data_IF_994729115086
#
_entry.id   IF_994729115086
#
_cell.length_a   1.000
_cell.length_b   1.000
_cell.length_c   1.000
_cell.angle_alpha   90.00
_cell.angle_beta   90.00
_cell.angle_gamma   90.00
#
_symmetry.space_group_name_H-M   'P 1'
#
loop_
_entity.id
_entity.type
_entity.pdbx_description
1 polymer ?
#
# COMPACT_ATOMS: atom_id res chain seq x y z
N UNK A 1 30.24 -60.63 42.01
CA UNK A 1 30.24 -59.51 42.44
C UNK A 1 31.36 -58.84 41.64
N UNK A 2 31.27 -58.14 41.06
CA UNK A 2 31.90 -56.97 40.14
C UNK A 2 31.22 -56.17 39.33
N UNK A 3 31.41 -55.00 40.78
CA UNK A 3 30.29 -53.87 40.81
C UNK A 3 30.74 -52.86 39.81
N UNK A 4 30.88 -52.86 38.67
CA UNK A 4 31.26 -51.49 37.97
C UNK A 4 30.78 -50.83 37.33
N UNK A 5 29.40 -50.97 37.01
CA UNK A 5 28.35 -50.70 36.15
C UNK A 5 27.76 -49.76 36.98
N UNK A 6 27.48 -48.60 37.06
CA UNK A 6 27.00 -47.26 37.79
C UNK A 6 25.81 -47.39 36.74
N UNK A 7 25.15 -48.10 38.04
CA UNK A 7 23.30 -47.99 37.44
C UNK A 7 22.34 -46.74 37.99
N UNK A 8 21.78 -46.49 36.55
CA UNK A 8 21.33 -45.16 36.55
C UNK A 8 19.76 -45.55 36.92
N UNK A 9 19.19 -46.28 36.18
CA UNK A 9 18.02 -46.65 36.53
C UNK A 9 17.27 -48.06 36.65
N UNK A 10 16.37 -48.40 37.26
CA UNK A 10 15.42 -49.76 36.37
C UNK A 10 13.97 -49.11 36.18
N UNK A 11 14.08 -49.39 34.54
CA UNK A 11 12.93 -49.16 33.85
C UNK A 11 12.16 -50.46 33.91
N UNK A 12 10.62 -50.04 33.64
CA UNK A 12 9.30 -51.09 33.16
C UNK A 12 8.61 -50.57 32.62
N UNK A 13 8.15 -51.38 31.22
CA UNK A 13 7.47 -50.49 30.60
C UNK A 13 6.03 -51.54 30.32
N UNK A 14 4.94 -50.88 29.88
CA UNK A 14 3.78 -51.35 29.87
C UNK A 14 2.76 -51.31 28.16
N UNK A 15 1.55 -51.34 28.28
CA UNK A 15 0.92 -51.36 26.87
C UNK A 15 -0.19 -50.69 27.09
N UNK A 16 -0.58 -50.15 27.75
CA UNK A 16 -1.81 -49.12 27.93
C UNK A 16 -1.76 -48.12 28.68
N UNK A 17 -2.30 -46.87 28.20
CA UNK A 17 -2.37 -46.01 29.34
C UNK A 17 -2.71 -46.15 30.56
N UNK A 18 -3.48 -46.64 30.60
CA UNK A 18 -4.31 -47.23 32.08
C UNK A 18 -3.18 -48.07 33.01
N UNK A 19 -2.95 -49.01 32.60
CA UNK A 19 -1.90 -49.55 33.58
C UNK A 19 -0.86 -48.83 33.77
N UNK A 20 0.03 -48.01 32.92
CA UNK A 20 1.05 -46.53 33.33
C UNK A 20 0.32 -46.09 34.34
N UNK A 21 -0.97 -45.06 34.57
CA UNK A 21 -1.06 -44.57 35.46
C UNK A 21 -1.27 -45.56 36.75
N UNK A 22 -1.67 -46.20 36.67
CA UNK A 22 -1.78 -47.43 37.96
C UNK A 22 -1.04 -47.59 38.37
N UNK A 23 0.76 -47.53 37.47
CA UNK A 23 1.80 -47.89 38.29
C UNK A 23 2.44 -46.88 39.07
N UNK A 24 2.01 -45.65 38.08
CA UNK A 24 2.66 -44.28 38.63
C UNK A 24 2.21 -43.78 40.04
N UNK A 25 0.91 -44.08 40.55
CA UNK A 25 0.07 -43.55 41.03
C UNK A 25 0.60 -45.00 42.77
N UNK A 26 0.92 -46.10 42.61
CA UNK A 26 1.43 -46.97 43.26
C UNK A 26 3.09 -46.63 43.37
N UNK A 27 3.85 -46.09 43.04
CA UNK A 27 5.24 -45.65 42.76
C UNK A 27 5.43 -44.57 43.62
N UNK A 28 4.81 -43.51 43.29
CA UNK A 28 4.14 -42.38 44.09
C UNK A 28 3.77 -42.96 45.87
N UNK A 29 2.32 -43.62 45.54
CA UNK A 29 2.02 -44.41 46.91
C UNK A 29 3.04 -45.07 47.66
N UNK A 30 4.43 -45.67 47.21
CA UNK A 30 5.30 -46.58 47.74
C UNK A 30 6.17 -45.20 48.45
N UNK A 31 6.17 -44.00 48.00
CA UNK A 31 6.97 -42.77 48.06
C UNK A 31 8.31 -42.68 47.36
N UNK A 32 8.92 -43.46 46.60
CA UNK A 32 9.66 -43.15 45.35
C UNK A 32 9.48 -41.40 44.83
N UNK A 33 10.43 -40.97 45.28
CA UNK A 33 10.54 -39.59 44.78
C UNK A 33 11.50 -39.03 43.39
N UNK A 34 12.38 -39.82 43.03
CA UNK A 34 13.28 -39.60 42.16
C UNK A 34 12.88 -40.84 40.74
N UNK A 35 11.55 -40.99 40.16
CA UNK A 35 11.01 -41.53 39.71
C UNK A 35 10.32 -40.51 38.31
N UNK A 36 10.70 -40.99 37.18
CA UNK A 36 10.08 -40.01 35.68
C UNK A 36 8.77 -41.30 34.81
N UNK A 37 7.72 -40.45 34.62
CA UNK A 37 6.80 -41.78 33.60
C UNK A 37 7.10 -41.02 32.00
N UNK A 38 7.45 -42.11 31.02
CA UNK A 38 7.73 -41.70 29.87
C UNK A 38 6.82 -42.27 28.72
N UNK A 39 5.86 -41.29 28.06
CA UNK A 39 4.99 -41.64 27.41
C UNK A 39 4.97 -41.08 26.22
N UNK A 40 4.80 -41.46 24.95
CA UNK A 40 4.76 -41.05 23.34
C UNK A 40 3.72 -39.83 23.28
N UNK A 41 2.75 -39.61 24.24
CA UNK A 41 2.14 -38.45 23.91
C UNK A 41 1.40 -38.34 25.43
N UNK A 42 0.73 -36.41 25.76
CA UNK A 42 0.01 -36.68 26.99
C UNK A 42 -0.78 -37.25 27.43
N UNK A 43 -0.42 -38.32 28.44
CA UNK A 43 -1.95 -39.10 29.10
C UNK A 43 -2.26 -37.97 30.14
N UNK A 44 -3.64 -37.53 30.19
CA UNK A 44 -4.21 -37.03 31.25
C UNK A 44 -4.15 -37.48 32.64
N UNK A 45 -4.09 -37.04 33.73
CA UNK A 45 -3.93 -37.24 35.08
C UNK A 45 -3.03 -37.90 35.75
N UNK A 46 -1.76 -37.88 34.44
CA UNK A 46 -0.26 -38.55 35.11
C UNK A 46 0.49 -37.49 36.04
N UNK A 47 0.11 -36.24 35.79
CA UNK A 47 0.50 -35.21 37.00
C UNK A 47 -0.41 -35.51 38.45
N UNK A 48 -1.69 -35.93 38.50
CA UNK A 48 -2.04 -36.19 39.98
C UNK A 48 -1.33 -37.71 40.18
N UNK A 49 -1.36 -38.12 39.32
CA UNK A 49 -1.01 -39.94 39.84
C UNK A 49 0.49 -39.97 40.26
N UNK A 50 2.11 -38.67 39.72
CA UNK A 50 2.62 -39.04 39.86
C UNK A 50 2.85 -37.41 41.08
N UNK A 51 1.73 -37.38 41.85
CA UNK A 51 1.66 -35.91 42.57
C UNK A 51 2.74 -34.76 42.03
N UNK A 52 2.91 -33.96 40.86
CA UNK A 52 3.78 -33.29 40.70
C UNK A 52 2.96 -31.92 41.20
N UNK A 53 3.95 -30.83 41.39
CA UNK A 53 3.63 -29.41 41.50
C UNK A 53 3.33 -28.83 40.16
N UNK A 54 1.99 -27.95 40.62
CA UNK A 54 2.03 -27.13 39.31
C UNK A 54 3.34 -26.65 38.73
N UNK A 55 3.58 -26.15 37.38
CA UNK A 55 4.51 -25.53 36.63
C UNK A 55 4.33 -24.06 36.93
N UNK A 56 5.90 -23.86 37.33
CA UNK A 56 6.19 -22.19 37.36
C UNK A 56 6.21 -21.26 36.61
N UNK A 57 6.21 -21.93 34.98
CA UNK A 57 6.31 -21.69 33.59
C UNK A 57 5.07 -20.63 33.30
N UNK A 58 4.31 -20.41 33.95
CA UNK A 58 3.16 -19.12 33.35
C UNK A 58 3.24 -17.98 34.27
N UNK A 59 4.04 -18.34 35.50
CA UNK A 59 4.53 -16.74 35.96
C UNK A 59 5.96 -15.96 35.37
N UNK A 60 6.88 -17.23 34.55
CA UNK A 60 7.65 -16.21 33.72
C UNK A 60 7.25 -15.41 32.26
N UNK A 61 6.08 -16.13 32.08
CA UNK A 61 5.14 -15.84 30.92
C UNK A 61 4.38 -14.55 31.38
N UNK A 62 3.96 -14.01 32.18
CA UNK A 62 3.22 -12.97 33.15
C UNK A 62 4.03 -11.92 33.83
N UNK A 63 5.76 -12.40 34.05
CA UNK A 63 6.50 -11.08 34.44
C UNK A 63 7.23 -10.41 33.18
N UNK A 64 7.48 -11.60 32.43
CA UNK A 64 7.64 -10.72 30.58
C UNK A 64 7.00 -10.65 29.85
N UNK A 65 5.42 -10.65 29.71
CA UNK A 65 5.16 -10.10 29.30
C UNK A 65 4.50 -8.24 29.65
N UNK A 66 4.14 -8.13 31.25
CA UNK A 66 4.07 -7.46 31.94
C UNK A 66 5.50 -6.09 31.77
N UNK A 67 6.68 -6.75 31.86
CA UNK A 67 7.84 -6.42 31.68
C UNK A 67 7.96 -5.48 30.44
N UNK A 68 7.36 -6.16 29.30
CA UNK A 68 7.52 -6.28 27.81
C UNK A 68 6.22 -4.95 27.59
N UNK A 69 5.31 -4.98 28.21
CA UNK A 69 4.48 -3.42 28.40
C UNK A 69 4.46 -2.50 29.04
N UNK A 70 5.57 -2.69 29.73
CA UNK A 70 5.84 -1.81 30.49
C UNK A 70 7.27 -0.71 29.83
N UNK A 71 8.18 -2.01 29.21
CA UNK A 71 9.21 -1.10 28.02
C UNK A 71 8.54 -0.17 27.12
N UNK A 72 7.56 -1.24 26.76
CA UNK A 72 6.61 -0.16 24.87
C UNK A 72 6.81 1.19 25.16
N UNK A 73 5.45 1.52 26.80
CA UNK A 73 4.89 2.09 27.29
C UNK A 73 6.13 3.18 27.78
N UNK A 74 7.18 3.05 28.51
CA UNK A 74 8.09 4.01 29.09
C UNK A 74 8.87 4.65 27.79
N UNK A 75 8.95 3.54 27.25
CA UNK A 75 9.96 4.10 25.87
C UNK A 75 9.10 5.20 25.09
N UNK A 76 8.32 4.61 24.66
CA UNK A 76 7.31 5.49 23.95
C UNK A 76 6.66 6.42 23.85
N UNK A 77 6.32 6.78 25.50
CA UNK A 77 6.42 8.12 26.67
C UNK A 77 7.54 8.61 26.34
N UNK A 78 8.96 8.13 27.00
CA UNK A 78 9.95 8.89 26.75
C UNK A 78 10.36 9.28 25.40
N UNK A 79 9.96 9.15 24.41
CA UNK A 79 10.98 9.41 23.07
C UNK A 79 9.96 10.78 22.91
N UNK A 80 8.47 10.27 22.87
CA UNK A 80 7.73 11.26 22.20
C UNK A 80 7.53 12.52 23.07
N UNK A 81 7.19 12.58 24.33
CA UNK A 81 7.22 13.55 25.69
C UNK A 81 7.84 14.01 26.04
N UNK A 82 9.32 13.50 26.46
CA UNK A 82 10.63 13.84 26.83
C UNK A 82 11.47 14.12 25.76
N UNK A 83 12.10 13.36 25.50
CA UNK A 83 13.18 13.33 24.60
C UNK A 83 13.40 14.08 23.35
N UNK A 84 11.97 14.34 22.42
CA UNK A 84 11.83 14.67 21.01
C UNK A 84 10.44 14.80 21.06
N UNK A 85 9.88 16.36 21.52
CA UNK A 85 8.49 16.12 21.95
C UNK A 85 7.96 16.83 20.03
N UNK A 86 7.29 15.68 19.34
CA UNK A 86 6.60 16.06 18.08
C UNK A 86 5.27 16.17 17.98
N UNK A 87 4.83 17.57 17.30
CA UNK A 87 3.47 18.14 16.98
C UNK A 87 3.47 17.16 15.71
N UNK A 88 2.32 15.78 15.96
CA UNK A 88 1.93 15.12 14.71
C UNK A 88 0.25 15.19 14.07
N UNK A 89 0.06 16.01 13.26
CA UNK A 89 -1.57 15.68 13.43
C UNK A 89 -2.53 16.43 14.65
N UNK A 90 -1.63 17.65 15.26
CA UNK A 90 -2.47 18.22 16.63
C UNK A 90 -2.91 17.21 17.51
N UNK A 91 -2.41 16.44 17.70
CA UNK A 91 -2.23 15.13 18.61
C UNK A 91 -1.60 15.85 19.95
N UNK A 92 -2.10 15.17 21.31
CA UNK A 92 -1.30 15.72 22.20
C UNK A 92 0.02 14.63 22.61
N UNK A 93 1.19 14.86 23.20
CA UNK A 93 2.62 14.20 23.44
C UNK A 93 2.40 12.91 23.92
N UNK A 94 1.42 12.53 24.73
CA UNK A 94 1.20 11.42 25.14
C UNK A 94 -0.30 10.97 24.42
N UNK A 95 -0.33 10.04 23.99
CA UNK A 95 -1.34 9.53 22.66
C UNK A 95 -1.85 8.14 23.10
N UNK A 96 -2.18 8.12 24.64
CA UNK A 96 -2.12 6.45 25.07
C UNK A 96 -2.59 5.49 24.00
N UNK A 97 -4.20 5.55 23.13
CA UNK A 97 -4.39 4.98 22.26
C UNK A 97 -3.96 4.60 21.28
N UNK A 98 -2.76 5.64 20.34
CA UNK A 98 -1.88 4.99 19.93
C UNK A 98 -1.05 4.14 19.92
N UNK A 99 -0.82 3.96 21.17
CA UNK A 99 0.51 3.48 22.13
C UNK A 99 0.42 2.16 22.34
N UNK A 100 -1.12 1.41 21.89
CA UNK A 100 -1.88 0.31 22.65
C UNK A 100 -1.49 -0.52 21.98
N UNK A 101 -1.57 -0.52 20.43
CA UNK A 101 -1.20 -1.84 19.54
C UNK A 101 0.12 -2.14 19.66
N UNK A 102 1.19 -1.25 19.34
CA UNK A 102 2.35 -1.46 20.06
C UNK A 102 2.77 -1.93 20.68
N UNK A 103 2.09 -1.32 22.07
CA UNK A 103 2.59 -2.00 23.63
C UNK A 103 1.67 -3.76 23.55
N UNK A 104 1.25 -3.68 22.98
CA UNK A 104 0.51 -4.91 22.76
C UNK A 104 1.38 -6.24 22.23
N UNK A 105 1.96 -6.16 21.08
CA UNK A 105 2.50 -6.42 20.19
C UNK A 105 4.16 -6.90 21.03
N UNK A 106 4.46 -5.91 21.73
CA UNK A 106 5.64 -5.88 22.21
C UNK A 106 5.38 -7.06 23.76
N UNK A 107 4.52 -7.04 24.22
CA UNK A 107 3.88 -7.96 25.71
C UNK A 107 3.93 -8.98 25.04
N UNK A 108 3.44 -9.10 24.00
CA UNK A 108 2.73 -11.31 23.61
C UNK A 108 4.05 -11.46 22.81
N UNK A 109 5.24 -10.96 21.85
CA UNK A 109 6.48 -11.23 21.38
C UNK A 109 7.57 -11.88 22.75
N UNK A 110 7.68 -10.58 23.79
CA UNK A 110 8.40 -10.81 25.17
C UNK A 110 7.83 -11.79 26.14
N UNK A 111 6.59 -11.80 26.10
CA UNK A 111 6.04 -13.00 26.58
C UNK A 111 6.30 -14.41 26.37
N UNK A 112 5.92 -14.90 24.91
CA UNK A 112 6.21 -15.53 23.82
C UNK A 112 7.47 -16.10 23.77
N UNK A 113 8.38 -15.46 23.67
CA UNK A 113 9.91 -15.55 23.14
C UNK A 113 10.51 -16.27 24.69
N UNK A 114 10.41 -15.46 25.90
CA UNK A 114 10.95 -15.71 27.06
C UNK A 114 10.36 -16.69 27.69
N UNK A 115 8.73 -16.83 27.12
CA UNK A 115 8.48 -18.26 28.22
C UNK A 115 9.43 -19.68 27.04
N UNK A 116 9.45 -19.98 26.13
CA UNK A 116 10.06 -20.24 25.10
C UNK A 116 11.25 -20.97 25.21
N UNK A 117 11.93 -19.65 25.80
CA UNK A 117 13.58 -19.69 26.09
C UNK A 117 13.77 -20.74 27.44
N UNK A 118 12.67 -19.81 28.54
CA UNK A 118 12.71 -20.53 29.80
C UNK A 118 12.00 -21.87 29.81
N UNK A 119 11.06 -22.68 29.11
CA UNK A 119 10.99 -23.86 28.96
C UNK A 119 11.71 -24.44 28.59
N UNK A 120 12.42 -24.44 27.56
CA UNK A 120 13.61 -24.97 27.05
C UNK A 120 15.29 -25.01 27.93
N UNK A 121 15.18 -23.67 28.04
CA UNK A 121 16.74 -23.83 28.84
C UNK A 121 17.19 -24.44 30.68
N UNK A 122 15.59 -23.37 31.22
CA UNK A 122 15.50 -23.59 32.66
C UNK A 122 15.11 -24.61 32.97
N UNK A 123 13.53 -25.26 32.86
CA UNK A 123 12.58 -26.46 32.89
C UNK A 123 12.75 -27.74 32.23
N UNK A 124 12.98 -27.71 31.12
CA UNK A 124 13.31 -29.05 30.42
C UNK A 124 14.90 -28.93 30.47
N UNK A 125 16.02 -28.17 30.54
CA UNK A 125 17.19 -28.22 30.01
C UNK A 125 17.85 -28.59 28.55
N UNK A 126 16.91 -28.37 27.70
CA UNK A 126 16.98 -28.87 26.37
C UNK A 126 17.98 -27.88 25.78
N UNK A 127 19.19 -28.56 24.68
CA UNK A 127 19.51 -29.89 24.80
C UNK A 127 20.28 -30.88 25.89
N UNK A 128 19.62 -31.69 26.15
CA UNK A 128 20.67 -32.80 27.02
C UNK A 128 20.94 -33.67 26.33
N UNK A 129 21.64 -33.89 25.12
CA UNK A 129 21.86 -34.73 24.67
C UNK A 129 22.57 -35.67 25.02
N UNK A 130 23.33 -36.09 26.55
CA UNK A 130 23.78 -36.79 27.27
C UNK A 130 22.84 -37.72 28.22
N UNK A 131 21.35 -37.45 28.45
CA UNK A 131 21.13 -38.50 28.96
C UNK A 131 21.07 -40.09 28.94
N UNK A 132 20.87 -40.69 30.50
CA UNK A 132 21.53 -41.87 29.66
C UNK A 132 20.23 -42.81 29.37
N UNK A 133 19.11 -42.43 29.19
CA UNK A 133 18.05 -43.40 28.57
C UNK A 133 17.76 -43.05 27.16
N UNK A 134 18.66 -42.24 26.63
CA UNK A 134 18.82 -42.32 24.99
C UNK A 134 19.17 -43.52 24.19
N UNK A 135 19.20 -43.72 23.33
CA UNK A 135 19.37 -44.89 22.52
C UNK A 135 19.23 -46.05 23.24
N UNK A 136 18.62 -46.25 24.23
CA UNK A 136 17.99 -47.96 25.45
C UNK A 136 16.57 -48.21 24.21
N UNK A 137 16.97 -49.35 24.60
CA UNK A 137 15.45 -50.30 23.59
C UNK A 137 14.20 -50.12 24.44
N UNK A 138 14.34 -49.46 25.87
CA UNK A 138 13.26 -48.92 26.91
C UNK A 138 12.87 -47.39 25.92
N UNK A 139 13.63 -46.50 25.72
CA UNK A 139 13.47 -44.96 25.43
C UNK A 139 12.87 -45.64 23.84
N UNK A 140 13.67 -46.04 23.10
CA UNK A 140 12.66 -46.62 21.82
C UNK A 140 11.71 -47.33 21.31
N UNK A 141 11.02 -47.83 22.40
CA UNK A 141 9.88 -48.73 22.71
C UNK A 141 8.42 -47.12 23.26
N UNK A 142 9.41 -46.93 23.90
CA UNK A 142 8.37 -45.87 24.56
C UNK A 142 8.06 -44.62 23.33
N UNK A 143 8.71 -43.97 22.87
CA UNK A 143 8.87 -43.21 22.07
C UNK A 143 8.23 -43.65 20.49
N UNK A 144 7.68 -45.16 20.30
CA UNK A 144 6.95 -45.21 19.15
C UNK A 144 5.25 -45.32 20.17
N UNK A 145 5.72 -46.82 20.89
CA UNK A 145 3.97 -47.42 21.54
C UNK A 145 3.60 -47.70 22.81
N UNK A 146 4.79 -47.62 23.32
CA UNK A 146 5.01 -48.36 24.92
C UNK A 146 4.52 -46.61 25.79
N UNK A 147 4.48 -47.72 27.21
CA UNK A 147 4.23 -46.41 28.24
C UNK A 147 5.28 -47.22 29.21
N UNK A 148 6.68 -46.08 29.81
CA UNK A 148 7.47 -46.73 30.40
C UNK A 148 7.40 -45.68 32.07
N UNK A 149 7.89 -46.35 32.86
CA UNK A 149 8.52 -45.96 34.43
C UNK A 149 9.73 -46.13 34.66
N UNK A 150 10.09 -45.16 35.03
CA UNK A 150 11.73 -45.37 35.52
C UNK A 150 12.15 -44.84 36.87
N UNK A 151 12.68 -45.73 37.74
CA UNK A 151 12.98 -45.38 39.19
C UNK A 151 14.63 -44.98 39.31
N UNK A 152 15.15 -44.17 39.44
CA UNK A 152 16.62 -43.74 39.56
C UNK A 152 16.85 -44.33 41.05
N UNK A 153 18.28 -44.37 40.55
CA UNK A 153 19.59 -45.37 41.57
C UNK A 153 19.89 -44.34 42.56
N UNK A 154 19.38 -42.77 42.32
CA UNK A 154 19.46 -41.99 43.35
C UNK A 154 18.35 -41.68 44.33
N UNK A 155 17.54 -42.34 44.17
CA UNK A 155 16.70 -42.33 45.15
C UNK A 155 16.88 -43.15 46.66
N UNK A 156 16.48 -42.62 47.26
CA UNK A 156 16.67 -42.77 48.90
C UNK A 156 16.94 -43.36 49.24
N UNK A 157 14.99 -44.50 49.00
CA UNK A 157 14.44 -45.66 48.91
C UNK A 157 14.70 -46.92 47.65
N UNK A 158 16.02 -45.93 47.00
CA UNK A 158 16.58 -47.38 45.86
C UNK A 158 17.31 -47.96 46.28
N UNK A 159 16.49 -49.76 46.22
CA UNK A 159 17.43 -50.85 46.69
C UNK A 159 17.07 -51.91 45.10
N UNK A 160 18.58 -52.23 44.65
CA UNK A 160 18.46 -53.08 42.57
C UNK A 160 16.63 -54.30 43.53
N UNK A 161 17.00 -55.11 44.43
CA UNK A 161 16.05 -56.32 44.57
C UNK A 161 14.99 -55.77 44.69
N UNK A 162 14.62 -55.15 45.70
CA UNK A 162 13.22 -54.42 46.01
C UNK A 162 12.52 -53.38 44.99
N UNK A 163 13.17 -53.20 44.23
CA UNK A 163 12.57 -52.11 43.43
C UNK A 163 12.45 -52.86 42.12
N UNK A 164 12.99 -54.23 41.55
CA UNK A 164 13.19 -55.43 40.69
C UNK A 164 11.33 -56.02 41.25
N UNK A 165 11.38 -56.46 42.32
CA UNK A 165 10.41 -57.28 42.92
C UNK A 165 9.43 -56.33 43.04
N UNK A 166 9.30 -54.59 43.59
CA UNK A 166 8.13 -54.14 43.10
C UNK A 166 7.41 -53.40 41.92
N UNK A 167 8.27 -53.58 41.40
CA UNK A 167 7.64 -53.43 39.56
C UNK A 167 7.26 -55.17 39.11
N UNK A 168 7.91 -56.01 39.53
CA UNK A 168 6.90 -57.21 38.83
C UNK A 168 5.41 -56.98 39.16
N UNK A 169 5.64 -56.84 40.62
CA UNK A 169 4.42 -56.55 41.19
C UNK A 169 3.03 -56.06 40.23
N UNK A 170 3.50 -55.48 40.12
CA UNK A 170 2.55 -54.58 38.59
C UNK A 170 2.75 -54.79 37.11
N UNK A 171 3.03 -56.22 36.88
CA UNK A 171 2.65 -56.32 35.91
C UNK A 171 3.29 -56.18 34.35
N UNK A 172 4.68 -55.76 34.50
CA UNK A 172 4.93 -54.72 33.33
C UNK A 172 5.39 -55.81 32.36
N UNK A 173 5.37 -55.68 30.71
CA UNK A 173 5.50 -56.29 29.63
C UNK A 173 7.06 -56.79 29.84
N UNK A 174 8.13 -55.57 30.27
CA UNK A 174 9.45 -55.77 30.31
C UNK A 174 10.27 -55.01 31.72
N UNK A 175 11.04 -55.67 32.19
CA UNK A 175 12.18 -54.73 32.83
C UNK A 175 13.43 -54.63 32.26
N UNK A 176 14.18 -53.39 32.12
CA UNK A 176 15.52 -53.02 31.76
C UNK A 176 16.00 -52.21 32.69
N UNK A 177 17.48 -52.91 32.96
CA UNK A 177 18.63 -51.86 33.74
C UNK A 177 19.42 -51.13 32.80
N UNK A 178 19.16 -49.87 33.32
CA UNK A 178 19.56 -48.89 32.47
C UNK A 178 20.85 -48.36 33.75
N UNK A 179 22.14 -48.49 32.41
CA UNK A 179 23.38 -47.89 33.09
C UNK A 179 23.62 -46.51 32.75
N UNK A 180 24.60 -45.20 33.17
CA UNK A 180 25.00 -44.41 32.93
C UNK A 180 25.87 -45.15 31.26
N UNK A 181 26.28 -44.55 30.18
CA UNK A 181 26.79 -44.91 28.95
C UNK A 181 28.24 -44.02 29.39
N UNK A 182 29.18 -44.68 28.74
CA UNK A 182 31.05 -44.40 28.42
C UNK A 182 30.92 -43.24 28.33
N UNK A 183 31.66 -42.41 29.07
CA UNK A 183 32.05 -40.90 28.80
C UNK A 183 32.70 -40.99 27.17
N UNK A 184 32.62 -40.85 26.27
CA UNK A 184 33.37 -40.66 25.07
C UNK A 184 34.00 -39.26 24.63
N UNK A 185 35.35 -38.94 24.82
CA UNK A 185 36.11 -37.64 25.04
C UNK A 185 36.02 -37.49 23.48
N UNK A 186 35.75 -36.00 22.62
CA UNK A 186 36.23 -36.22 21.45
C UNK A 186 37.06 -34.44 21.44
N UNK A 187 37.91 -34.64 20.82
CA UNK A 187 38.37 -33.70 21.17
C UNK A 187 38.00 -32.28 20.18
N UNK A 188 37.81 -30.70 20.47
CA UNK A 188 37.32 -29.67 19.94
C UNK A 188 37.50 -29.37 18.48
N UNK A 189 38.43 -30.31 18.58
CA UNK A 189 39.22 -29.41 16.51
C UNK A 189 38.83 -31.03 16.02
N UNK A 190 38.26 -31.49 15.93
CA UNK A 190 37.78 -32.80 14.85
C UNK A 190 37.84 -32.10 13.55
N UNK A 191 38.90 -32.87 12.32
CA UNK A 191 38.56 -31.94 10.90
C UNK A 191 37.45 -32.32 10.28
N UNK A 192 36.25 -33.31 10.79
CA UNK A 192 34.86 -33.38 10.07
C UNK A 192 34.33 -32.14 10.85
N UNK A 193 34.52 -31.85 11.82
CA UNK A 193 33.48 -30.32 12.66
C UNK A 193 34.26 -29.48 11.46
N UNK A 194 35.41 -29.23 11.70
CA UNK A 194 36.17 -28.01 10.83
C UNK A 194 35.88 -27.83 9.60
N UNK A 195 35.70 -29.13 8.81
CA UNK A 195 35.20 -29.28 7.39
C UNK A 195 33.88 -28.71 7.09
N UNK A 196 33.05 -29.49 8.52
CA UNK A 196 31.38 -28.53 8.18
C UNK A 196 30.94 -27.33 8.41
N UNK A 197 31.90 -26.76 9.46
CA UNK A 197 32.11 -25.59 9.45
C UNK A 197 32.49 -24.55 8.50
N UNK A 198 33.61 -25.06 7.42
CA UNK A 198 34.11 -24.31 6.32
C UNK A 198 33.01 -24.24 5.33
N UNK A 199 32.32 -25.81 5.38
CA UNK A 199 30.95 -25.68 4.29
C UNK A 199 29.83 -24.77 5.04
N UNK A 200 29.82 -24.47 5.83
CA UNK A 200 28.61 -23.50 6.43
C UNK A 200 28.74 -22.27 6.08
N UNK A 201 29.95 -22.16 6.72
CA UNK A 201 30.94 -20.25 6.15
C UNK A 201 30.63 -19.94 4.71
N UNK A 202 31.18 -21.56 3.49
CA UNK A 202 31.08 -20.52 2.31
C UNK A 202 29.54 -20.63 1.92
N UNK A 203 28.48 -21.46 2.28
CA UNK A 203 27.18 -21.74 1.73
C UNK A 203 26.43 -19.95 2.10
N UNK A 204 26.83 -20.00 3.41
CA UNK A 204 26.13 -18.72 3.79
C UNK A 204 26.81 -17.35 3.62
N UNK A 205 27.98 -17.55 3.73
CA UNK A 205 28.54 -16.39 2.43
C UNK A 205 28.42 -16.23 1.24
N UNK A 206 28.41 -17.45 0.77
CA UNK A 206 27.65 -17.31 -0.36
C UNK A 206 26.46 -17.07 -1.08
N UNK A 207 25.07 -17.13 -0.25
CA UNK A 207 24.03 -17.33 -0.14
C UNK A 207 23.88 -15.61 0.10
N UNK A 208 24.57 -15.48 1.44
CA UNK A 208 24.14 -13.70 1.68
C UNK A 208 24.82 -13.13 0.31
N UNK A 209 26.00 -12.89 -0.25
CA UNK A 209 26.63 -12.87 -1.03
C UNK A 209 25.75 -12.74 -2.36
N UNK A 210 24.87 -13.53 -2.96
CA UNK A 210 24.11 -13.34 -3.93
C UNK A 210 23.04 -13.01 -3.49
N UNK A 211 21.98 -13.08 -3.01
CA UNK A 211 20.92 -12.03 -2.04
C UNK A 211 21.34 -10.77 -2.14
N UNK A 212 22.39 -10.59 -1.27
CA UNK A 212 23.04 -8.69 -1.26
C UNK A 212 23.07 -8.42 -2.48
N UNK A 213 24.17 -9.21 -3.47
CA UNK A 213 24.48 -8.47 -5.27
C UNK A 213 23.88 -8.82 -5.90
N UNK A 214 22.93 -9.44 -5.92
CA UNK A 214 22.31 -10.31 -7.64
C UNK A 214 20.52 -10.41 -7.16
N UNK A 215 20.33 -10.92 -6.07
CA UNK A 215 18.35 -11.22 -5.26
C UNK A 215 18.24 -9.35 -5.39
N UNK A 216 18.77 -8.65 -4.11
CA UNK A 216 17.89 -7.44 -4.38
C UNK A 216 17.88 -6.39 -4.90
N UNK A 217 18.75 -6.68 -6.09
CA UNK A 217 19.17 -5.33 -7.24
C UNK A 217 17.79 -6.07 -8.62
N UNK A 218 17.85 -7.41 -8.74
CA UNK A 218 16.84 -7.97 -9.46
C UNK A 218 15.50 -7.37 -9.26
N UNK A 219 14.99 -6.31 -10.07
CA UNK A 219 13.96 -5.78 -9.71
C UNK A 219 12.72 -6.60 -10.20
N UNK A 220 11.90 -6.82 -9.31
CA UNK A 220 10.94 -7.65 -9.40
C UNK A 220 9.61 -7.36 -9.61
N UNK A 221 8.37 -7.60 -11.01
CA UNK A 221 7.63 -7.01 -11.49
C UNK A 221 7.53 -5.56 -12.38
N UNK A 222 8.60 -5.69 -13.54
CA UNK A 222 9.17 -4.63 -13.70
C UNK A 222 7.79 -4.32 -14.86
N UNK A 223 6.80 -5.41 -15.01
CA UNK A 223 5.57 -5.18 -15.69
C UNK A 223 4.58 -4.49 -15.33
N UNK A 224 4.52 -3.84 -14.37
CA UNK A 224 3.70 -2.89 -13.01
C UNK A 224 4.66 -1.75 -12.94
N UNK A 225 5.95 -2.06 -13.15
CA UNK A 225 6.13 -0.64 -13.20
C UNK A 225 6.41 0.13 -14.25
N UNK A 226 6.91 -0.74 -15.42
CA UNK A 226 6.67 -0.25 -17.06
C UNK A 226 5.36 -0.50 -17.69
N UNK A 227 4.65 0.14 -17.40
CA UNK A 227 3.19 -0.19 -17.93
C UNK A 227 3.19 0.49 -19.53
N UNK A 228 2.51 -0.39 -20.60
CA UNK A 228 2.59 0.26 -22.29
C UNK A 228 1.27 1.32 -22.17
N UNK A 229 2.15 2.56 -22.29
CA UNK A 229 0.92 3.54 -22.59
C UNK A 229 1.38 4.28 -23.45
N UNK A 230 0.31 4.99 -24.05
CA UNK A 230 0.15 6.14 -25.37
C UNK A 230 0.74 7.86 -24.74
N UNK A 231 1.47 8.02 -24.60
CA UNK A 231 2.56 9.37 -24.11
C UNK A 231 1.85 10.46 -25.56
N UNK A 232 1.52 11.75 -25.28
CA UNK A 232 1.35 12.59 -26.00
C UNK A 232 2.10 12.71 -27.55
N UNK A 233 1.53 12.86 -28.69
CA UNK A 233 2.76 12.85 -29.83
C UNK A 233 3.85 11.99 -29.61
N UNK A 234 3.76 10.44 -29.05
CA UNK A 234 4.37 8.85 -29.50
C UNK A 234 3.34 8.56 -30.81
N UNK A 235 4.08 7.91 -31.70
CA UNK A 235 3.61 6.99 -32.35
C UNK A 235 2.92 5.68 -32.17
N UNK A 236 2.10 5.09 -32.65
CA UNK A 236 1.44 3.94 -32.17
C UNK A 236 1.66 3.24 -33.40
N UNK A 237 1.85 1.72 -33.32
CA UNK A 237 1.88 0.55 -34.26
C UNK A 237 0.69 -0.11 -33.85
N UNK A 238 -0.24 0.40 -33.24
CA UNK A 238 -1.53 -0.32 -33.04
C UNK A 238 -2.29 -0.05 -34.57
N UNK A 239 -2.31 1.41 -34.76
CA UNK A 239 -2.78 1.97 -35.78
C UNK A 239 -2.43 2.32 -36.87
N UNK A 240 -3.03 2.06 -38.22
CA UNK A 240 -2.58 2.55 -39.39
C UNK A 240 -2.05 3.51 -40.26
N UNK A 241 -2.89 4.52 -39.49
CA UNK A 241 -1.94 6.09 -40.15
C UNK A 241 -0.65 6.29 -38.88
N UNK A 242 -0.30 5.38 -37.75
CA UNK A 242 0.73 5.80 -37.06
C UNK A 242 0.76 6.90 -36.03
N UNK A 243 -0.18 7.24 -35.62
CA UNK A 243 -0.68 8.44 -34.80
C UNK A 243 -1.49 8.26 -33.67
N UNK A 244 -0.72 8.13 -32.96
CA UNK A 244 -1.15 7.63 -30.99
C UNK A 244 -2.23 8.08 -30.51
N UNK A 245 -2.85 9.95 -30.99
CA UNK A 245 -3.95 10.55 -30.90
C UNK A 245 -5.11 10.09 -32.07
N UNK A 246 -6.01 9.94 -31.96
CA UNK A 246 -7.50 9.98 -32.34
C UNK A 246 -7.76 10.80 -33.19
N UNK A 247 -8.08 11.22 -34.02
CA UNK A 247 -9.23 12.01 -34.26
C UNK A 247 -10.95 11.77 -34.22
N UNK A 248 -11.55 12.49 -33.28
CA UNK A 248 -13.42 12.08 -33.62
C UNK A 248 -13.81 11.54 -34.39
N UNK A 249 -14.77 10.42 -35.11
CA UNK A 249 -15.36 10.19 -35.50
C UNK A 249 -15.80 11.22 -36.30
N UNK A 250 -15.88 11.07 -37.73
CA UNK A 250 -16.68 12.12 -39.01
C UNK A 250 -18.33 12.27 -38.47
N UNK A 251 -19.09 13.66 -38.28
CA UNK A 251 -19.53 14.15 -37.73
C UNK A 251 -20.18 14.27 -36.45
N UNK A 252 -19.24 13.63 -35.59
CA UNK A 252 -19.01 13.96 -33.60
C UNK A 252 -19.17 15.78 -33.43
N UNK A 253 -20.51 15.82 -32.68
CA UNK A 253 -20.62 17.09 -32.52
C UNK A 253 -20.53 17.45 -31.09
N UNK A 254 -19.72 18.57 -30.53
CA UNK A 254 -19.25 18.75 -29.15
C UNK A 254 -20.76 19.06 -28.65
N UNK A 255 -20.78 18.40 -27.01
CA UNK A 255 -21.67 18.94 -26.78
C UNK A 255 -21.90 19.92 -26.23
N UNK A 256 -22.78 21.01 -26.26
CA UNK A 256 -23.49 21.94 -26.19
C UNK A 256 -23.05 22.60 -27.42
N UNK A 257 -22.30 22.06 -28.85
CA UNK A 257 -21.96 22.78 -29.73
C UNK A 257 -23.19 22.61 -30.90
N UNK A 258 -23.87 23.79 -31.65
CA UNK A 258 -24.79 23.51 -32.82
C UNK A 258 -23.28 24.09 -33.62
N UNK A 259 -23.68 23.15 -34.92
CA UNK A 259 -22.65 23.00 -35.51
C UNK A 259 -23.03 24.60 -36.72
N UNK A 260 -22.07 24.94 -37.47
CA UNK A 260 -23.03 26.34 -38.53
C UNK A 260 -23.17 25.85 -39.66
N UNK A 261 -24.16 25.88 -39.76
CA UNK A 261 -25.40 24.93 -41.11
C UNK A 261 -24.69 25.28 -42.51
N UNK A 262 -24.18 26.59 -42.61
CA UNK A 262 -23.37 27.45 -43.92
C UNK A 262 -21.71 26.72 -43.94
N UNK A 263 -21.05 25.94 -43.37
CA UNK A 263 -19.72 26.03 -43.26
C UNK A 263 -19.18 26.07 -44.86
N UNK A 264 -18.41 26.67 -45.23
CA UNK A 264 -17.94 26.40 -47.08
C UNK A 264 -18.68 26.87 -47.19
N UNK A 265 -20.11 27.67 -47.46
CA UNK A 265 -20.45 28.18 -48.45
C UNK A 265 -19.96 29.73 -48.34
N UNK A 266 -20.00 30.40 -49.61
CA UNK A 266 -20.00 32.30 -50.00
C UNK A 266 -20.99 32.74 -49.66
N UNK A 267 -22.19 32.63 -50.23
CA UNK A 267 -23.22 33.15 -49.94
C UNK A 267 -24.26 32.25 -49.49
N UNK A 268 -24.91 32.41 -48.06
CA UNK A 268 -25.33 31.27 -47.78
C UNK A 268 -27.16 31.73 -48.11
N UNK A 269 -28.00 30.42 -48.23
CA UNK A 269 -29.09 30.91 -48.28
C UNK A 269 -30.84 31.46 -47.71
N UNK A 270 -30.18 31.20 -46.61
CA UNK A 270 -30.92 31.88 -45.45
C UNK A 270 -29.89 32.60 -44.80
N UNK A 271 -30.68 34.07 -44.35
CA UNK A 271 -30.16 34.96 -43.57
C UNK A 271 -30.06 34.77 -42.11
N UNK A 272 -29.25 34.34 -41.14
CA UNK A 272 -29.33 34.57 -39.93
C UNK A 272 -29.59 35.79 -39.04
N UNK A 273 -30.31 36.03 -38.28
CA UNK A 273 -30.78 37.01 -37.70
C UNK A 273 -30.01 37.17 -36.26
N UNK A 274 -29.71 38.29 -35.75
CA UNK A 274 -28.76 37.99 -34.55
C UNK A 274 -29.29 38.07 -33.38
N UNK A 275 -29.40 37.16 -32.77
CA UNK A 275 -30.37 36.80 -31.09
C UNK A 275 -29.72 38.13 -29.88
N UNK A 276 -28.23 38.10 -30.10
CA UNK A 276 -28.31 39.23 -29.69
C UNK A 276 -28.72 40.98 -29.38
N UNK A 277 -29.32 40.91 -28.64
CA UNK A 277 -29.67 42.31 -28.07
C UNK A 277 -28.67 43.64 -28.11
N UNK A 278 -28.92 44.69 -29.04
CA UNK A 278 -28.12 45.93 -28.90
C UNK A 278 -27.61 46.32 -27.31
N UNK A 279 -27.83 45.47 -26.25
CA UNK A 279 -27.67 46.42 -25.03
C UNK A 279 -26.03 46.61 -24.47
N UNK A 280 -25.78 47.23 -23.30
CA UNK A 280 -24.45 48.14 -23.41
C UNK A 280 -23.77 47.09 -22.79
N UNK A 281 -24.01 46.13 -22.61
CA UNK A 281 -23.31 44.90 -22.34
C UNK A 281 -22.85 44.06 -23.36
N UNK A 282 -23.58 43.99 -24.33
CA UNK A 282 -23.24 43.11 -25.57
C UNK A 282 -22.17 44.04 -26.54
N UNK A 283 -22.78 45.28 -26.45
CA UNK A 283 -22.16 46.33 -27.12
C UNK A 283 -20.65 46.18 -27.23
N UNK A 284 -20.03 46.29 -25.53
CA UNK A 284 -18.90 46.59 -24.72
C UNK A 284 -17.97 45.01 -25.33
N UNK A 285 -18.81 44.16 -25.04
CA UNK A 285 -18.42 42.48 -25.36
C UNK A 285 -17.98 42.61 -27.15
N UNK A 286 -18.82 43.03 -27.81
CA UNK A 286 -17.98 42.93 -29.26
C UNK A 286 -17.31 44.32 -29.44
N UNK A 287 -17.17 45.35 -28.33
CA UNK A 287 -15.99 46.37 -29.09
C UNK A 287 -14.36 45.40 -28.43
N UNK A 288 -14.58 44.80 -27.22
CA UNK A 288 -13.48 43.91 -26.76
C UNK A 288 -12.95 43.37 -27.88
N UNK A 289 -14.23 42.11 -28.51
CA UNK A 289 -13.46 41.39 -29.62
C UNK A 289 -13.43 41.78 -30.87
N UNK A 290 -13.73 43.03 -31.65
CA UNK A 290 -13.49 43.50 -32.68
C UNK A 290 -11.82 44.14 -32.53
N UNK A 291 -11.90 44.46 -30.97
CA UNK A 291 -10.71 45.42 -30.96
C UNK A 291 -9.70 44.40 -31.06
N UNK A 292 -9.75 43.17 -30.58
CA UNK A 292 -8.72 42.24 -30.38
C UNK A 292 -8.56 41.68 -31.98
N UNK A 293 -9.90 40.84 -32.47
CA UNK A 293 -10.14 40.31 -33.80
C UNK A 293 -9.83 40.88 -34.99
N UNK A 294 -10.37 42.40 -35.14
CA UNK A 294 -11.35 42.97 -36.44
C UNK A 294 -9.86 43.76 -36.33
N UNK A 295 -10.01 44.41 -35.81
CA UNK A 295 -9.21 46.08 -35.99
C UNK A 295 -7.89 46.13 -36.21
N UNK A 296 -7.17 45.13 -35.92
CA UNK A 296 -5.95 44.83 -37.11
C UNK A 296 -5.69 44.98 -38.18
N UNK A 297 -6.87 44.55 -39.25
CA UNK A 297 -7.14 44.46 -40.12
C UNK A 297 -7.95 45.88 -40.78
N UNK A 298 -8.91 46.22 -39.83
CA UNK A 298 -9.96 46.98 -40.45
C UNK A 298 -10.00 48.40 -39.64
N UNK A 299 -9.23 48.55 -39.02
CA UNK A 299 -9.19 49.85 -38.09
C UNK A 299 -9.60 49.75 -36.77
N UNK A 300 -9.40 50.94 -36.05
CA UNK A 300 -10.52 50.71 -34.33
C UNK A 300 -11.57 51.44 -35.52
N UNK A 301 -12.05 52.20 -35.65
CA UNK A 301 -13.31 52.81 -36.57
C UNK A 301 -13.55 52.01 -37.52
N UNK A 302 -13.15 50.83 -37.68
CA UNK A 302 -13.62 50.14 -39.12
C UNK A 302 -13.36 50.76 -40.49
N UNK A 303 -12.25 51.90 -40.71
CA UNK A 303 -12.30 52.64 -41.61
C UNK A 303 -11.34 52.02 -42.88
N UNK A 304 -10.89 50.39 -42.61
CA UNK A 304 -9.89 50.09 -43.52
C UNK A 304 -9.09 50.19 -43.19
N UNK A 305 -8.13 51.18 -42.16
CA UNK A 305 -6.83 51.89 -42.13
C UNK A 305 -6.41 50.81 -40.53
N UNK A 306 -5.99 49.84 -41.68
CA UNK A 306 -4.82 48.46 -41.38
C UNK A 306 -3.55 48.94 -40.39
N UNK A 307 -3.54 48.41 -39.36
CA UNK A 307 -1.82 48.53 -38.70
C UNK A 307 -1.20 47.44 -39.36
N UNK A 308 -2.03 46.50 -40.22
CA UNK A 308 -0.82 45.43 -41.04
C UNK A 308 -0.77 46.06 -42.42
N UNK A 309 -1.12 47.02 -42.56
CA UNK A 309 -0.83 47.73 -44.19
C UNK A 309 0.35 47.15 -44.96
N UNK A 310 0.23 46.87 -46.01
CA UNK A 310 1.32 46.35 -46.63
C UNK A 310 1.86 45.23 -46.54
N UNK A 311 1.00 44.25 -45.82
CA UNK A 311 1.93 42.56 -45.18
C UNK A 311 0.96 41.72 -46.13
N UNK A 312 -0.75 42.10 -46.34
CA UNK A 312 -1.97 41.87 -46.90
C UNK A 312 -2.37 42.81 -47.67
N UNK A 313 -3.34 42.16 -48.32
CA UNK A 313 -4.27 43.29 -49.36
C UNK A 313 -5.28 43.79 -48.17
N UNK A 314 -5.40 45.17 -48.17
CA UNK A 314 -6.14 46.10 -47.38
C UNK A 314 -7.65 45.69 -47.65
N UNK A 315 -8.09 45.20 -46.62
CA UNK A 315 -9.34 45.10 -46.18
C UNK A 315 -10.07 46.53 -47.01
N UNK A 316 -11.53 46.42 -47.33
CA UNK A 316 -12.74 47.34 -47.22
C UNK A 316 -12.95 47.87 -45.92
N UNK A 317 -13.94 49.24 -46.33
CA UNK A 317 -13.99 50.07 -45.04
C UNK A 317 -15.38 49.22 -45.00
N UNK A 318 -15.66 48.66 -43.47
CA UNK A 318 -17.21 48.43 -43.20
C UNK A 318 -17.90 49.78 -43.52
N UNK A 319 -17.42 51.08 -43.59
CA UNK A 319 -18.56 52.15 -43.76
C UNK A 319 -19.14 51.89 -44.87
N UNK A 320 -18.74 51.33 -46.14
CA UNK A 320 -19.21 51.41 -47.54
C UNK A 320 -20.76 50.79 -47.69
N UNK A 321 -21.44 51.59 -48.72
CA UNK A 321 -22.67 50.94 -49.09
C UNK A 321 -23.21 49.55 -48.98
N UNK A 322 -21.98 48.80 -49.57
CA UNK A 322 -21.89 47.38 -49.55
C UNK A 322 -22.00 47.13 -48.25
N UNK A 323 -21.22 46.99 -47.92
CA UNK A 323 -20.68 46.64 -46.05
C UNK A 323 -21.68 47.03 -45.24
N UNK A 324 -22.80 48.48 -45.36
CA UNK A 324 -23.85 48.43 -44.92
C UNK A 324 -24.94 47.52 -45.26
N UNK A 325 -25.13 47.18 -46.27
CA UNK A 325 -26.12 46.87 -46.99
C UNK A 325 -26.19 45.01 -46.80
N UNK A 326 -25.08 44.39 -46.12
CA UNK A 326 -24.83 43.07 -45.66
C UNK A 326 -25.69 43.11 -44.36
N UNK A 327 -26.35 41.73 -44.88
CA UNK A 327 -27.28 41.92 -43.62
C UNK A 327 -26.52 41.10 -41.91
N UNK A 328 -26.91 41.20 -41.18
CA UNK A 328 -26.40 40.70 -39.50
C UNK A 328 -25.94 39.11 -39.78
N UNK A 329 -26.52 38.27 -40.52
CA UNK A 329 -26.33 37.28 -40.88
C UNK A 329 -24.79 36.89 -41.53
N UNK A 330 -25.18 37.68 -42.78
CA UNK A 330 -23.79 38.42 -43.57
C UNK A 330 -22.67 38.36 -43.28
N UNK A 331 -22.64 38.75 -41.70
CA UNK A 331 -21.48 39.78 -41.71
C UNK A 331 -21.44 38.66 -40.32
N UNK A 332 -21.61 37.88 -39.77
CA UNK A 332 -21.52 36.91 -39.23
C UNK A 332 -20.92 35.47 -39.61
N UNK A 333 -21.47 35.34 -40.86
CA UNK A 333 -20.98 34.26 -41.40
C UNK A 333 -19.54 34.59 -42.37
N UNK A 334 -19.20 35.45 -42.99
CA UNK A 334 -18.01 36.05 -43.12
C UNK A 334 -16.64 36.30 -42.36
N UNK A 335 -17.05 36.33 -40.63
CA UNK A 335 -16.33 35.59 -39.65
C UNK A 335 -16.19 34.49 -39.33
N UNK A 336 -17.02 33.95 -39.30
CA UNK A 336 -17.15 32.34 -39.35
C UNK A 336 -16.66 31.23 -40.28
N UNK A 337 -16.57 31.86 -41.52
CA UNK A 337 -16.32 31.54 -42.96
C UNK A 337 -15.16 31.85 -43.35
N UNK A 338 -14.63 32.82 -43.25
CA UNK A 338 -13.95 34.00 -44.18
C UNK A 338 -14.72 34.24 -45.08
N UNK A 339 -13.71 35.09 -45.81
CA UNK A 339 -14.25 35.48 -47.30
C UNK A 339 -13.12 36.14 -48.10
N UNK A 340 -13.11 35.49 -49.41
CA UNK A 340 -11.74 36.07 -49.87
C UNK A 340 -10.64 35.74 -49.21
N UNK A 341 -10.02 36.73 -48.96
CA UNK A 341 -8.51 36.59 -48.53
C UNK A 341 -8.41 37.15 -46.50
N UNK A 342 -9.79 37.20 -46.09
CA UNK A 342 -10.06 37.12 -45.00
C UNK A 342 -10.18 35.67 -44.69
N UNK A 343 -9.28 35.46 -43.12
CA UNK A 343 -9.63 33.54 -42.81
C UNK A 343 -10.77 33.75 -42.22
N UNK A 344 -11.19 32.55 -41.70
CA UNK A 344 -11.63 31.80 -40.87
C UNK A 344 -11.75 32.40 -39.80
N UNK A 345 -12.55 32.63 -38.74
CA UNK A 345 -11.97 32.81 -37.38
C UNK A 345 -12.82 32.00 -35.73
N UNK A 346 -13.89 31.11 -36.88
CA UNK A 346 -14.57 29.92 -36.26
C UNK A 346 -13.72 29.63 -35.06
N UNK A 347 -12.70 29.09 -34.59
CA UNK A 347 -11.93 28.67 -33.41
C UNK A 347 -11.33 29.67 -32.71
N UNK A 348 -10.85 30.92 -33.06
CA UNK A 348 -10.72 31.73 -32.05
C UNK A 348 -11.78 32.85 -31.53
N UNK A 349 -12.85 32.96 -32.12
CA UNK A 349 -14.17 33.56 -31.90
C UNK A 349 -15.18 32.52 -31.61
N UNK A 350 -16.01 32.35 -30.42
CA UNK A 350 -17.29 32.07 -30.01
C UNK A 350 -18.42 32.29 -30.77
N UNK A 351 -19.26 31.54 -30.86
CA UNK A 351 -20.71 32.14 -31.49
C UNK A 351 -21.05 33.28 -31.24
N UNK A 352 -21.27 33.52 -29.56
CA UNK A 352 -21.70 34.18 -28.93
C UNK A 352 -21.05 36.24 -29.09
N UNK A 353 -19.65 35.65 -28.97
CA UNK A 353 -18.79 36.98 -29.30
C UNK A 353 -19.03 37.48 -30.41
N UNK A 354 -19.27 36.51 -32.06
CA UNK A 354 -19.41 37.43 -33.42
C UNK A 354 -20.42 38.09 -33.24
N UNK A 355 -21.71 37.40 -32.70
CA UNK A 355 -23.05 37.91 -32.74
C UNK A 355 -22.97 39.44 -32.31
N UNK A 356 -22.30 39.66 -31.00
CA UNK A 356 -21.63 40.80 -30.23
C UNK A 356 -21.03 41.69 -31.28
N UNK A 357 -20.21 40.96 -31.86
CA UNK A 357 -19.21 41.67 -32.78
C UNK A 357 -20.13 42.61 -34.26
N UNK A 358 -20.68 42.08 -34.62
CA UNK A 358 -21.95 42.49 -35.49
C UNK A 358 -22.98 43.96 -34.76
N UNK A 359 -23.09 43.37 -33.73
CA UNK A 359 -23.75 44.75 -33.55
C UNK A 359 -22.51 45.89 -32.94
N UNK A 360 -21.36 45.54 -32.30
CA UNK A 360 -20.63 46.91 -32.21
C UNK A 360 -20.02 47.19 -33.80
N UNK A 361 -20.47 46.42 -35.23
CA UNK A 361 -20.02 47.11 -36.56
C UNK A 361 -21.35 47.85 -36.68
N UNK A 362 -22.32 47.52 -36.36
CA UNK A 362 -23.67 48.33 -36.81
C UNK A 362 -23.06 49.69 -35.76
N UNK A 363 -22.65 49.64 -34.25
CA UNK A 363 -22.86 50.93 -33.59
C UNK A 363 -21.40 51.66 -34.33
N UNK A 364 -20.29 51.52 -35.01
CA UNK A 364 -19.66 51.88 -35.73
C UNK A 364 -20.14 52.68 -37.12
N UNK A 365 -20.48 51.73 -37.98
CA UNK A 365 -21.26 52.33 -39.16
C UNK A 365 -22.69 53.30 -38.38
N UNK A 366 -23.40 53.47 -37.67
CA UNK A 366 -24.14 54.36 -37.58
C UNK A 366 -23.60 56.03 -36.58
N UNK A 367 -22.41 55.39 -35.80
CA UNK A 367 -21.72 56.55 -35.46
C UNK A 367 -21.03 57.53 -36.82
N UNK A 368 -20.62 57.10 -37.82
CA UNK A 368 -20.05 57.81 -38.75
C UNK A 368 -21.45 58.06 -39.80
N UNK A 369 -22.50 57.80 -40.26
CA UNK A 369 -23.54 57.95 -40.53
C UNK A 369 -25.08 57.78 -39.28
N UNK A 370 -25.06 58.79 -39.05
CA UNK A 370 -26.21 59.47 -37.99
C UNK A 370 -27.11 59.32 -39.11
N UNK A 371 -28.53 59.00 -38.42
CA UNK A 371 -29.90 59.32 -39.31
C UNK A 371 -30.62 60.58 -38.51
N UNK A 372 -31.48 60.61 -39.39
CA UNK A 372 -32.44 62.13 -38.76
C UNK A 372 -33.46 61.66 -37.33
N UNK A 373 -33.30 60.27 -37.07
CA UNK A 373 -34.02 60.06 -35.59
C UNK A 373 -32.29 60.10 -34.62
N UNK A 374 -31.18 60.34 -35.22
CA UNK A 374 -30.55 60.30 -34.07
C UNK A 374 -29.95 62.10 -34.01
N UNK A 375 -29.94 62.50 -35.28
CA UNK A 375 -30.09 63.99 -35.20
C UNK A 375 -31.03 64.92 -34.36
N UNK A 376 -32.60 64.09 -34.20
CA UNK A 376 -33.65 64.50 -33.66
C UNK A 376 -33.13 64.70 -32.10
N UNK A 377 -32.47 63.33 -31.81
CA UNK A 377 -32.28 63.46 -30.03
C UNK A 377 -31.21 64.01 -29.69
N UNK A 378 -30.00 64.70 -30.33
CA UNK A 378 -29.20 65.47 -30.27
C UNK A 378 -29.71 66.57 -30.25
N UNK A 379 -30.43 67.12 -30.84
CA UNK A 379 -31.35 68.20 -30.91
C UNK A 379 -31.95 68.91 -29.98
N UNK A 380 -32.86 67.70 -29.42
CA UNK A 380 -33.34 67.81 -28.26
C UNK A 380 -32.28 68.11 -26.63
N UNK A 381 -31.38 67.59 -26.88
CA UNK A 381 -30.14 68.29 -25.99
C UNK A 381 -29.83 68.90 -26.25
N UNK A 382 -29.12 69.56 -27.51
CA UNK A 382 -28.42 71.29 -28.06
C UNK A 382 -29.53 72.10 -27.35
N UNK A 383 -31.08 72.03 -27.79
CA UNK A 383 -32.13 73.10 -27.36
C UNK A 383 -32.01 73.51 -25.77
N UNK A 384 -31.33 72.55 -24.67
CA UNK A 384 -30.96 73.15 -23.48
C UNK A 384 -29.78 73.67 -23.32
N UNK A 385 -28.99 74.08 -24.24
CA UNK A 385 -27.46 74.76 -24.49
C UNK A 385 -28.03 76.14 -24.48
N UNK A 386 -29.49 76.59 -25.17
CA UNK A 386 -29.65 78.09 -25.57
C UNK A 386 -30.22 78.84 -24.92
N UNK A 387 -30.65 78.24 -23.42
CA UNK A 387 -31.37 78.54 -22.22
C UNK A 387 -30.29 79.39 -21.29
N UNK A 388 -29.48 80.27 -21.29
CA UNK A 388 -28.73 80.49 -20.74
C UNK A 388 -28.54 82.56 -21.14
#
# INVERSE_FOLDING_TARGET
MNNDKNLYCIAATFNTPDEIINAAKKVSGAGYTHFDVNTPYPVHGMDDAMKLKPSKLGFVTLVMGLAGASIALLFMYWNISVDYPLVIGGKPYFALPAFIPITFELTVLLATVSTVAAMIMLFFQLPDNKHPLHDTQYMKSVSNDKYGITIEAIDDKFNETEVENFLKKLNPLNIEYIYFPPVETYPIFQPKFLLLLAGIALVVSGGTYFSLNKLMFMTPFTFMMDQDKLIPQKGSELFADGFGMRKPVAGTVARGFIPYPYKGQVNPTEVLSNPFLPTKENISLGKEKYDIYCSPCHGYFADGDSRLNGQFPNPPTLHSQRARDFSDGMLYHIMTNGQNVMPSYESQISRDERWAIVNYIRVLQRAKNASDADLTEMNKEAGNNVAN
#
